data_IF_647702607220
#
_entry.id   IF_647702607220
#
_cell.length_a   1.000
_cell.length_b   1.000
_cell.length_c   1.000
_cell.angle_alpha   90.00
_cell.angle_beta   90.00
_cell.angle_gamma   90.00
#
_symmetry.space_group_name_H-M   'P 1'
#
loop_
_entity.id
_entity.type
_entity.pdbx_description
1 polymer ?
#
# COMPACT_ATOMS: atom_id res chain seq x y z
N UNK A 1 -3.62 -15.69 -0.37
CA UNK A 1 -3.52 -14.19 0.83
C UNK A 1 -4.42 -13.67 -0.12
N UNK A 2 -4.44 -12.41 -0.95
CA UNK A 2 -5.79 -12.17 -1.71
C UNK A 2 -5.89 -12.38 -3.19
N UNK A 3 -7.05 -12.76 -3.45
CA UNK A 3 -6.95 -12.85 -4.86
C UNK A 3 -8.20 -11.74 -5.25
N UNK A 4 -8.02 -11.39 -6.58
CA UNK A 4 -8.51 -10.33 -7.10
C UNK A 4 -9.40 -11.23 -8.89
N UNK A 5 -10.75 -11.49 -8.81
CA UNK A 5 -10.67 -12.21 -10.08
C UNK A 5 -11.74 -11.07 -10.94
N UNK A 6 -11.57 -11.02 -12.04
CA UNK A 6 -12.22 -10.19 -13.48
C UNK A 6 -12.61 -9.09 -12.93
N UNK A 7 -11.87 -8.11 -12.07
CA UNK A 7 -12.30 -6.99 -11.12
C UNK A 7 -12.77 -6.22 -12.16
N UNK A 8 -13.85 -5.49 -11.94
CA UNK A 8 -14.32 -4.39 -12.58
C UNK A 8 -14.87 -3.14 -11.39
N UNK A 9 -14.28 -1.82 -11.97
CA UNK A 9 -15.54 -0.91 -11.23
C UNK A 9 -15.35 0.34 -12.11
N UNK A 10 -16.40 1.26 -12.31
CA UNK A 10 -16.61 2.06 -13.11
C UNK A 10 -17.14 3.60 -11.93
N UNK A 11 -16.55 4.69 -12.40
CA UNK A 11 -17.49 5.93 -11.57
C UNK A 11 -18.42 6.71 -12.82
N UNK A 12 -19.34 7.30 -12.58
CA UNK A 12 -19.91 8.58 -13.58
C UNK A 12 -19.50 7.90 -14.89
N UNK A 13 -19.52 6.66 -15.16
CA UNK A 13 -19.70 6.03 -16.44
C UNK A 13 -17.86 5.75 -16.87
N UNK A 14 -16.79 6.54 -15.93
CA UNK A 14 -15.85 6.46 -16.30
C UNK A 14 -14.93 5.00 -15.78
N UNK A 15 -14.40 3.95 -16.46
CA UNK A 15 -14.35 2.83 -16.45
C UNK A 15 -13.05 2.52 -15.67
N UNK A 16 -12.64 2.56 -14.67
CA UNK A 16 -11.59 2.58 -13.84
C UNK A 16 -10.69 1.15 -13.91
N UNK A 17 -11.47 0.26 -13.60
CA UNK A 17 -11.10 -1.26 -13.64
C UNK A 17 -11.89 -1.65 -14.19
N UNK A 18 -11.03 -2.63 -15.42
CA UNK A 18 -11.46 -3.46 -16.75
C UNK A 18 -11.51 -5.08 -16.94
N UNK A 19 -11.17 -5.80 -15.72
CA UNK A 19 -11.20 -7.06 -15.72
C UNK A 19 -9.54 -7.36 -14.49
N UNK A 20 -9.87 -7.07 -13.65
CA UNK A 20 -7.87 -7.04 -13.21
C UNK A 20 -8.12 -8.61 -12.58
N UNK A 21 -7.16 -9.11 -13.04
CA UNK A 21 -7.01 -10.51 -12.05
C UNK A 21 -5.60 -9.95 -11.42
N UNK A 22 -5.56 -10.47 -10.10
CA UNK A 22 -3.86 -10.42 -9.31
C UNK A 22 -3.98 -11.58 -7.94
N UNK A 23 -3.32 -11.86 -7.86
CA UNK A 23 -2.92 -12.80 -6.82
C UNK A 23 -1.89 -12.48 -5.54
N UNK A 24 -1.74 -12.64 -4.94
CA UNK A 24 -0.96 -12.32 -3.63
C UNK A 24 -0.56 -13.33 -2.86
N UNK A 25 0.07 -13.82 -2.73
CA UNK A 25 0.71 -15.65 -1.80
C UNK A 25 0.88 -14.92 -0.48
N UNK A 26 1.09 -15.87 0.50
CA UNK A 26 1.25 -15.82 2.24
C UNK A 26 2.74 -15.14 2.32
N UNK A 27 3.26 -14.41 2.82
CA UNK A 27 4.25 -13.61 2.87
C UNK A 27 5.42 -12.89 1.49
N UNK A 28 3.95 -12.89 0.61
CA UNK A 28 4.71 -11.99 -0.85
C UNK A 28 4.71 -10.31 -0.75
N UNK A 29 5.57 -10.47 -1.09
CA UNK A 29 5.31 -8.75 -2.09
C UNK A 29 5.43 -8.50 -2.81
N UNK A 30 4.46 -8.11 -2.99
CA UNK A 30 3.62 -7.43 -4.57
C UNK A 30 3.73 -6.13 -4.88
N UNK A 31 4.09 -5.44 -6.14
CA UNK A 31 4.27 -4.41 -6.33
C UNK A 31 3.38 -4.09 -7.58
N UNK A 32 2.19 -3.29 -7.26
CA UNK A 32 1.31 -2.58 -8.65
C UNK A 32 2.49 -1.35 -9.07
N UNK A 33 2.38 -1.06 -10.41
CA UNK A 33 3.12 -0.30 -11.10
C UNK A 33 2.42 0.06 -12.33
N UNK A 34 2.12 1.70 -12.37
CA UNK A 34 1.47 1.78 -13.70
C UNK A 34 1.36 3.63 -13.15
N UNK A 35 1.10 4.47 -14.48
CA UNK A 35 0.36 5.64 -14.33
C UNK A 35 -0.13 6.16 -13.71
N UNK A 36 0.08 7.35 -13.50
CA UNK A 36 -0.91 7.98 -12.97
C UNK A 36 -2.34 8.32 -13.47
N UNK A 37 -3.32 8.29 -12.06
CA UNK A 37 -4.68 7.74 -13.10
C UNK A 37 -5.09 6.50 -13.45
N UNK A 38 -4.31 5.38 -13.48
CA UNK A 38 -4.54 4.19 -13.65
C UNK A 38 -5.87 3.28 -12.89
N UNK A 39 -6.10 3.80 -11.65
CA UNK A 39 -6.65 2.51 -11.37
C UNK A 39 -6.18 2.29 -9.68
N UNK A 40 -4.24 2.03 -9.38
CA UNK A 40 -3.96 2.06 -8.57
C UNK A 40 -4.46 2.03 -7.00
N UNK A 41 -4.93 3.18 -6.35
CA UNK A 41 -5.28 3.37 -5.66
C UNK A 41 -6.69 2.66 -5.01
N UNK A 42 -7.68 2.90 -6.54
CA UNK A 42 -8.76 1.91 -6.40
C UNK A 42 -8.40 0.84 -6.16
N UNK A 43 -7.59 -0.30 -6.73
CA UNK A 43 -7.24 -1.55 -6.66
C UNK A 43 -7.04 -1.92 -5.08
N UNK A 44 -6.51 -0.62 -4.22
CA UNK A 44 -6.39 -1.15 -2.91
C UNK A 44 -7.43 -1.18 -1.83
N UNK A 45 -8.38 0.06 -2.27
CA UNK A 45 -9.60 0.32 -1.70
C UNK A 45 -10.40 -0.83 -2.02
N UNK A 46 -10.46 -1.78 -2.98
CA UNK A 46 -11.19 -3.36 -3.37
C UNK A 46 -10.48 -4.16 -2.73
N UNK A 47 -8.78 -3.92 -2.03
CA UNK A 47 -8.33 -5.12 -1.30
C UNK A 47 -9.00 -5.22 -0.06
N UNK A 48 -8.99 -3.82 0.72
CA UNK A 48 -9.23 -3.40 2.13
C UNK A 48 -11.01 -3.50 2.09
N UNK A 49 -11.28 -3.52 1.21
CA UNK A 49 -13.27 -3.54 1.26
C UNK A 49 -13.65 -2.02 1.53
N UNK A 50 -12.87 -1.14 1.17
CA UNK A 50 -13.84 -0.07 1.26
C UNK A 50 -14.52 0.63 0.22
N UNK A 51 -14.36 -0.54 -0.73
CA UNK A 51 -15.24 -0.31 -2.51
C UNK A 51 -16.11 -1.49 -2.62
N UNK A 52 -17.53 -1.58 -3.23
CA UNK A 52 -17.50 -2.71 -3.84
C UNK A 52 -17.31 -2.86 -5.06
N UNK A 53 -16.99 -4.06 -5.70
CA UNK A 53 -16.85 -4.04 -6.95
C UNK A 53 -18.34 -3.52 -7.79
N UNK A 54 -18.08 -3.36 -9.18
CA UNK A 54 -19.51 -3.71 -9.76
C UNK A 54 -19.08 -5.22 -10.61
N UNK A 55 -18.28 -5.69 -11.18
CA UNK A 55 -18.22 -7.34 -11.55
C UNK A 55 -17.28 -7.73 -10.52
N UNK A 56 -16.83 -8.68 -10.64
CA UNK A 56 -15.78 -9.71 -10.11
C UNK A 56 -15.78 -9.70 -8.69
N UNK A 57 -14.47 -10.84 -8.32
CA UNK A 57 -14.90 -10.51 -6.73
C UNK A 57 -13.02 -10.79 -6.17
N UNK A 58 -13.27 -10.09 -4.90
CA UNK A 58 -12.12 -10.00 -4.18
C UNK A 58 -12.24 -10.83 -3.01
N UNK A 59 -11.27 -11.88 -2.98
CA UNK A 59 -10.88 -12.61 -1.88
C UNK A 59 -9.74 -12.18 -0.88
N UNK A 60 -9.53 -12.48 0.48
CA UNK A 60 -8.88 -11.55 1.15
C UNK A 60 -8.79 -13.07 2.59
N UNK A 61 -8.27 -13.91 2.79
CA UNK A 61 -7.64 -14.75 3.55
C UNK A 61 -8.95 -15.92 3.69
N UNK A 62 -9.30 -16.48 2.19
CA UNK A 62 -10.01 -17.42 2.02
C UNK A 62 -11.47 -16.90 2.01
N UNK A 63 -11.87 -15.59 2.89
CA UNK A 63 -13.25 -14.82 2.64
C UNK A 63 -13.34 -14.23 1.48
N UNK A 64 -14.77 -14.29 0.50
CA UNK A 64 -14.96 -13.09 -0.09
C UNK A 64 -15.62 -12.34 0.19
N UNK A 65 -14.95 -10.70 -0.18
CA UNK A 65 -15.94 -9.55 0.89
C UNK A 65 -17.35 -9.33 0.51
N UNK A 66 -17.56 -9.71 -0.86
CA UNK A 66 -18.85 -9.31 -1.27
C UNK A 66 -20.10 -10.09 -0.36
N UNK A 67 -19.60 -11.18 0.08
CA UNK A 67 -20.35 -12.08 0.87
C UNK A 67 -20.43 -11.97 3.04
N UNK A 68 -19.83 -10.76 2.94
CA UNK A 68 -19.95 -10.80 4.55
C UNK A 68 -20.47 -8.90 4.93
N UNK A 69 -20.69 -9.27 5.73
CA UNK A 69 -21.70 -7.57 6.18
C UNK A 69 -20.59 -6.41 6.89
N UNK A 70 -20.90 -5.71 7.38
CA UNK A 70 -20.10 -5.03 7.81
C UNK A 70 -19.35 -5.04 9.17
N UNK A 71 -19.69 -6.10 9.90
CA UNK A 71 -18.96 -6.42 11.13
C UNK A 71 -17.95 -7.41 10.30
N UNK A 72 -18.52 -8.44 9.27
CA UNK A 72 -17.36 -9.28 8.98
C UNK A 72 -16.06 -8.33 8.04
N UNK A 73 -16.95 -7.07 7.37
CA UNK A 73 -15.89 -6.77 6.77
C UNK A 73 -14.50 -5.41 8.07
N UNK A 74 -15.01 -5.24 8.98
CA UNK A 74 -14.62 -4.79 9.89
C UNK A 74 -13.66 -5.84 10.51
N UNK A 75 -14.20 -7.23 11.14
CA UNK A 75 -13.15 -8.18 11.01
C UNK A 75 -11.56 -8.24 10.48
N UNK A 76 -12.15 -8.62 8.49
CA UNK A 76 -11.21 -8.64 7.71
C UNK A 76 -10.23 -7.08 7.95
N UNK A 77 -10.59 -5.92 7.79
CA UNK A 77 -9.94 -4.76 7.86
C UNK A 77 -9.14 -4.58 9.26
N UNK A 78 -9.38 -5.26 10.51
CA UNK A 78 -8.03 -5.63 11.28
C UNK A 78 -6.97 -6.00 11.27
N UNK A 79 -6.94 -7.11 10.37
CA UNK A 79 -6.16 -7.84 9.83
C UNK A 79 -5.01 -7.01 8.82
N UNK A 80 -5.54 -5.60 8.80
CA UNK A 80 -4.50 -4.78 7.43
C UNK A 80 -3.83 -3.77 8.04
N UNK A 81 -2.75 -3.31 8.13
CA UNK A 81 -2.15 -2.24 8.49
C UNK A 81 -1.98 -1.48 6.87
N UNK A 82 -2.29 0.22 7.20
CA UNK A 82 -2.20 0.70 5.96
C UNK A 82 -0.88 1.87 5.76
N UNK A 83 -0.18 1.88 5.21
CA UNK A 83 0.80 3.47 5.04
C UNK A 83 0.05 4.22 4.01
N UNK A 84 -0.54 5.64 4.20
CA UNK A 84 -1.16 6.20 3.14
C UNK A 84 0.10 7.22 2.36
N UNK A 85 -0.36 7.47 1.82
CA UNK A 85 0.97 8.52 0.57
C UNK A 85 1.20 9.74 1.37
N UNK A 86 0.11 10.19 2.21
CA UNK A 86 0.52 11.25 2.90
C UNK A 86 0.34 11.29 3.96
N UNK A 87 1.27 10.03 4.66
CA UNK A 87 1.15 9.02 5.59
C UNK A 87 -0.15 9.45 6.78
N UNK A 88 -1.17 10.26 6.63
CA UNK A 88 -2.40 10.34 6.79
C UNK A 88 -2.27 10.66 8.45
N UNK A 89 -1.54 10.99 9.52
CA UNK A 89 -1.62 11.16 10.69
C UNK A 89 -2.90 12.52 11.36
N UNK A 90 -3.23 12.17 11.95
CA UNK A 90 -4.18 12.86 12.85
C UNK A 90 -3.77 14.18 13.70
N UNK A 91 -4.08 15.38 12.74
CA UNK A 91 -3.47 16.36 12.85
C UNK A 91 -3.28 16.54 14.85
N UNK A 92 -4.77 16.41 14.94
CA UNK A 92 -5.20 16.48 16.35
C UNK A 92 -4.65 15.70 17.87
N UNK A 93 -4.22 15.03 17.24
CA UNK A 93 -3.02 13.38 18.02
C UNK A 93 -1.50 13.77 18.13
N UNK A 94 -1.44 13.60 19.50
CA UNK A 94 0.28 13.16 19.65
C UNK A 94 0.60 11.79 18.36
N UNK A 95 1.83 11.89 18.55
CA UNK A 95 2.53 10.53 17.78
C UNK A 95 2.04 9.30 18.22
N UNK A 96 2.17 9.31 19.84
CA UNK A 96 2.39 8.06 20.29
C UNK A 96 0.59 7.64 20.53
N UNK A 97 -0.22 8.51 20.27
CA UNK A 97 -1.83 8.52 19.95
C UNK A 97 -1.96 8.10 18.32
N UNK A 98 -1.96 8.22 17.80
CA UNK A 98 -1.32 8.69 15.95
C UNK A 98 -1.18 6.67 16.36
N UNK A 99 0.03 6.31 16.57
CA UNK A 99 0.04 4.97 16.57
C UNK A 99 -0.55 4.19 17.54
N UNK A 100 -1.24 4.14 18.47
CA UNK A 100 -1.95 3.61 19.12
C UNK A 100 -3.92 3.66 19.27
N UNK A 101 -4.09 4.43 18.25
CA UNK A 101 -5.28 4.69 17.75
C UNK A 101 -6.14 3.68 17.41
N UNK A 102 -5.58 2.43 16.61
CA UNK A 102 -6.35 1.22 16.80
C UNK A 102 -6.16 -0.08 17.42
N UNK A 103 -5.32 0.19 18.36
CA UNK A 103 -5.73 -0.62 19.71
C UNK A 103 -6.40 0.00 20.90
N UNK A 104 -6.88 1.48 20.72
CA UNK A 104 -7.76 2.10 21.55
C UNK A 104 -9.12 1.85 20.40
N UNK A 105 -9.25 1.46 19.79
CA UNK A 105 -10.83 1.36 19.09
C UNK A 105 -10.82 0.19 18.92
N UNK A 106 -10.10 -0.71 19.12
CA UNK A 106 -10.69 -2.16 18.94
C UNK A 106 -10.22 -3.43 19.94
N UNK A 107 -9.35 -2.99 20.95
CA UNK A 107 -8.82 -3.53 22.54
C UNK A 107 -9.86 -2.78 23.82
N UNK A 108 -9.74 -3.72 24.69
CA UNK A 108 -9.75 -3.02 25.74
C UNK A 108 -8.67 -2.23 27.01
N UNK A 109 -7.59 -2.19 26.05
CA UNK A 109 -6.21 -1.80 26.33
C UNK A 109 -6.52 -0.35 27.47
N UNK A 110 -5.59 -0.03 28.20
CA UNK A 110 -5.51 1.03 29.32
C UNK A 110 -4.34 1.82 28.25
N UNK A 111 -5.01 3.27 28.31
CA UNK A 111 -3.49 4.65 27.55
C UNK A 111 -2.45 4.19 28.15
N UNK A 112 -2.39 3.79 29.03
CA UNK A 112 -0.76 3.29 29.26
C UNK A 112 -0.08 2.55 28.64
N UNK A 113 -0.98 1.34 29.05
CA UNK A 113 -0.40 0.03 27.93
C UNK A 113 -0.11 0.04 26.51
N UNK A 114 -1.01 0.76 25.79
CA UNK A 114 -1.17 1.37 24.32
C UNK A 114 -0.03 2.14 24.34
N UNK A 115 0.40 3.51 25.24
CA UNK A 115 1.68 4.21 24.89
C UNK A 115 2.91 3.16 25.01
N UNK A 116 2.88 2.28 25.61
CA UNK A 116 3.84 1.55 26.04
C UNK A 116 4.28 0.63 24.60
N UNK A 117 3.21 -0.06 23.91
CA UNK A 117 3.09 -0.75 22.55
C UNK A 117 3.80 0.50 21.67
N UNK A 118 2.92 1.50 21.70
CA UNK A 118 3.43 2.17 20.47
C UNK A 118 4.53 2.88 20.59
N UNK A 119 5.31 3.24 21.87
CA UNK A 119 7.01 3.22 22.20
C UNK A 119 7.59 2.33 21.47
N UNK A 120 7.22 1.18 21.20
CA UNK A 120 7.99 -0.35 21.25
C UNK A 120 7.73 -0.25 19.76
N UNK A 121 6.57 0.12 18.90
CA UNK A 121 6.35 0.24 17.23
C UNK A 121 7.45 1.49 17.17
N UNK A 122 7.41 2.57 17.58
CA UNK A 122 8.40 3.43 16.73
C UNK A 122 9.66 2.95 16.94
N UNK A 123 9.77 2.35 18.02
CA UNK A 123 11.09 2.09 18.29
C UNK A 123 11.94 1.22 16.70
N UNK A 124 10.83 0.26 16.59
CA UNK A 124 11.22 -0.25 15.43
C UNK A 124 11.28 -0.17 14.00
N UNK A 125 10.89 0.79 13.92
CA UNK A 125 10.99 2.17 12.81
C UNK A 125 11.84 3.29 12.81
N UNK A 126 13.10 3.20 13.88
CA UNK A 126 13.96 3.74 14.06
C UNK A 126 13.74 5.27 14.87
N UNK A 127 12.79 5.56 15.42
CA UNK A 127 12.11 6.78 16.00
C UNK A 127 11.82 6.64 17.72
N UNK A 128 12.68 7.05 18.57
CA UNK A 128 12.77 7.32 19.82
C UNK A 128 12.43 8.74 20.62
N UNK A 129 12.02 8.90 21.42
CA UNK A 129 11.91 10.11 22.34
C UNK A 129 11.20 11.15 21.41
N UNK A 130 9.91 10.54 20.38
CA UNK A 130 9.17 11.62 19.53
C UNK A 130 7.70 11.38 19.92
N UNK A 131 7.31 10.38 20.95
CA UNK A 131 5.88 9.91 20.99
C UNK A 131 5.13 10.75 21.79
N UNK A 132 5.81 11.64 22.03
CA UNK A 132 4.71 13.21 22.98
C UNK A 132 4.57 14.34 21.36
N UNK A 133 5.24 14.10 21.03
CA UNK A 133 5.10 15.25 19.55
C UNK A 133 3.93 15.27 18.85
N UNK A 134 3.54 16.38 18.32
CA UNK A 134 2.71 16.41 16.98
C UNK A 134 2.82 16.29 15.86
N UNK A 135 2.57 15.25 14.79
CA UNK A 135 2.43 15.79 13.66
C UNK A 135 3.60 16.71 12.87
N UNK A 136 2.64 17.45 13.53
CA UNK A 136 3.51 19.64 12.74
C UNK A 136 4.74 19.58 12.90
N UNK A 137 5.47 18.74 14.09
CA UNK A 137 6.56 19.02 14.80
C UNK A 137 7.68 17.93 13.57
N UNK A 138 7.41 17.07 13.07
CA UNK A 138 7.90 16.11 12.56
C UNK A 138 7.86 16.21 11.17
N UNK A 139 9.12 15.55 10.72
CA UNK A 139 9.98 16.19 9.17
C UNK A 139 9.32 14.98 8.41
N UNK A 140 8.97 15.32 6.80
CA UNK A 140 8.63 14.45 6.44
C UNK A 140 8.72 12.48 6.40
N UNK A 141 9.84 12.15 6.15
CA UNK A 141 10.38 11.16 6.82
C UNK A 141 9.72 10.50 8.13
N UNK A 142 9.89 11.48 9.08
CA UNK A 142 9.58 11.01 10.56
C UNK A 142 7.67 10.57 10.45
N UNK A 143 7.63 11.46 9.76
CA UNK A 143 5.56 11.34 9.57
C UNK A 143 5.15 9.77 8.85
N UNK A 144 6.20 9.76 7.81
CA UNK A 144 6.11 8.15 7.31
C UNK A 144 6.66 6.98 7.93
N UNK A 145 7.95 7.16 9.02
CA UNK A 145 7.63 6.04 9.71
C UNK A 145 6.74 5.88 10.85
N UNK A 146 6.26 7.26 11.09
CA UNK A 146 4.94 7.11 12.42
C UNK A 146 3.48 6.92 11.94
N UNK A 147 3.65 7.19 10.69
CA UNK A 147 2.31 6.49 9.66
C UNK A 147 3.00 4.70 9.24
N UNK A 148 4.11 4.17 9.24
CA UNK A 148 4.57 2.83 9.55
C UNK A 148 4.47 2.36 10.81
N UNK A 149 4.72 2.91 11.78
CA UNK A 149 4.53 2.42 13.17
C UNK A 149 3.09 1.83 13.78
N UNK A 150 2.24 3.19 13.29
CA UNK A 150 0.41 2.92 13.22
C UNK A 150 0.13 1.78 12.57
N UNK A 151 0.66 1.54 11.10
CA UNK A 151 0.14 0.57 10.43
C UNK A 151 0.71 -0.73 10.62
N UNK A 152 1.61 -1.08 11.30
CA UNK A 152 2.53 -2.20 12.31
C UNK A 152 1.59 -2.28 13.57
N UNK A 153 1.00 -1.38 14.22
CA UNK A 153 0.31 -1.54 15.70
C UNK A 153 -0.52 -2.36 16.18
N UNK A 154 -1.37 -2.99 15.21
CA UNK A 154 -2.70 -3.73 15.51
C UNK A 154 -1.89 -5.21 14.80
N UNK A 155 -0.42 -5.46 15.38
CA UNK A 155 0.13 -6.66 14.36
C UNK A 155 -0.69 -7.60 12.97
N UNK A 156 -0.70 -6.93 11.97
CA UNK A 156 -1.85 -6.97 10.62
C UNK A 156 -1.11 -7.98 9.96
N UNK A 157 -1.87 -9.08 9.45
CA UNK A 157 -1.50 -10.06 8.48
C UNK A 157 -0.62 -9.85 7.18
N UNK A 158 -1.74 -8.41 6.82
CA UNK A 158 -1.25 -7.78 5.20
C UNK A 158 -0.78 -6.55 5.93
N UNK A 159 0.35 -5.57 4.97
CA UNK A 159 0.21 -4.13 4.89
C UNK A 159 -0.04 -4.15 3.63
N UNK A 160 -0.39 -2.63 3.42
CA UNK A 160 -0.72 -1.54 2.05
C UNK A 160 0.17 -0.42 2.24
N UNK A 161 0.48 -0.03 0.94
CA UNK A 161 1.41 0.66 1.13
C UNK A 161 0.75 1.32 -0.22
N UNK A 162 0.45 3.03 -0.24
CA UNK A 162 0.14 3.88 -1.21
C UNK A 162 1.15 4.56 -1.50
N UNK A 163 2.06 4.69 -2.35
CA UNK A 163 2.87 5.60 -2.75
C UNK A 163 4.01 5.98 -1.37
N UNK A 164 4.56 4.69 -0.85
CA UNK A 164 5.78 5.47 0.31
C UNK A 164 6.39 6.23 0.40
N UNK A 165 7.74 6.19 -0.99
CA UNK A 165 8.60 7.22 -0.58
C UNK A 165 8.26 8.11 -1.33
N UNK A 166 6.91 8.53 -1.97
CA UNK A 166 6.66 9.77 -2.82
C UNK A 166 6.97 11.13 -2.36
N UNK A 167 7.37 12.02 -2.31
CA UNK A 167 7.66 13.35 -1.95
C UNK A 167 8.97 13.02 -0.62
N UNK A 168 9.97 12.61 -0.89
CA UNK A 168 10.41 12.26 -0.42
C UNK A 168 11.71 12.07 -1.23
N UNK A 169 13.22 12.91 -0.93
CA UNK A 169 14.44 13.16 -1.11
C UNK A 169 15.14 11.07 -1.52
N UNK A 170 16.07 10.89 -2.39
CA UNK A 170 16.68 9.86 -2.67
C UNK A 170 16.99 8.80 -1.68
N UNK A 171 17.25 9.51 -0.51
CA UNK A 171 18.30 8.92 0.13
C UNK A 171 17.62 8.37 1.24
N UNK A 172 16.07 9.69 1.80
CA UNK A 172 15.12 9.01 2.88
C UNK A 172 14.38 7.63 2.19
N UNK A 173 13.93 7.98 0.91
CA UNK A 173 13.03 7.13 -0.17
C UNK A 173 13.93 5.41 -0.08
N UNK A 174 15.10 5.51 -0.29
CA UNK A 174 15.76 4.10 -0.09
C UNK A 174 15.50 3.73 1.49
N UNK A 175 15.89 4.68 2.72
CA UNK A 175 15.93 4.06 3.94
C UNK A 175 14.05 3.80 4.20
N UNK A 176 13.27 4.45 3.36
CA UNK A 176 11.98 3.67 4.06
C UNK A 176 11.75 2.45 3.40
N UNK A 177 12.36 2.00 1.80
CA UNK A 177 12.33 0.88 1.08
C UNK A 177 13.25 -0.06 2.52
N UNK A 178 14.18 0.04 2.78
CA UNK A 178 15.11 -1.10 3.80
C UNK A 178 14.07 -1.01 5.24
N UNK A 179 13.04 0.02 5.34
CA UNK A 179 12.49 -0.01 6.30
C UNK A 179 10.81 -1.04 5.73
N UNK A 180 10.84 -0.69 4.74
CA UNK A 180 9.50 -1.98 4.40
C UNK A 180 10.09 -3.41 4.47
N UNK A 181 10.75 -3.74 3.84
CA UNK A 181 11.72 -4.61 3.15
C UNK A 181 11.90 -5.50 5.05
N UNK A 182 12.44 -4.70 5.97
CA UNK A 182 13.06 -4.81 7.38
C UNK A 182 11.19 -5.21 8.27
N UNK A 183 10.16 -4.88 7.87
CA UNK A 183 9.09 -4.87 8.42
C UNK A 183 8.38 -6.06 7.83
N UNK A 184 8.50 -6.52 6.90
CA UNK A 184 8.24 -7.68 5.97
C UNK A 184 8.53 -9.16 6.35
N UNK A 185 10.14 -9.11 6.63
CA UNK A 185 10.62 -10.05 7.23
C UNK A 185 10.30 -10.10 8.88
N UNK A 186 10.22 -9.16 9.34
CA UNK A 186 10.50 -9.60 11.01
C UNK A 186 9.09 -9.87 11.71
N UNK A 187 8.27 -9.64 10.52
CA UNK A 187 6.63 -9.55 10.86
C UNK A 187 6.28 -10.89 9.87
N UNK A 188 6.75 -11.50 9.20
CA UNK A 188 6.27 -12.46 8.16
C UNK A 188 5.05 -11.95 7.72
N UNK A 189 4.27 -10.70 7.33
CA UNK A 189 3.54 -9.98 6.14
C UNK A 189 3.35 -9.68 4.98
N UNK A 190 2.12 -10.15 4.53
CA UNK A 190 1.94 -9.93 2.85
C UNK A 190 1.70 -8.66 2.90
N UNK A 191 1.97 -8.17 1.41
CA UNK A 191 2.88 -7.17 1.56
C UNK A 191 1.75 -6.15 0.51
N UNK A 192 1.11 -5.50 0.08
CA UNK A 192 1.16 -5.03 -1.68
C UNK A 192 1.38 -3.38 -1.46
N UNK A 193 2.18 -3.34 -2.01
CA UNK A 193 2.50 -1.63 -2.72
C UNK A 193 2.04 -0.95 -3.95
N UNK A 194 1.22 0.01 -3.69
CA UNK A 194 1.20 0.72 -5.01
C UNK A 194 2.41 1.65 -5.45
N UNK A 195 3.27 2.21 -6.39
CA UNK A 195 3.88 3.00 -7.00
C UNK A 195 4.28 3.11 -8.48
N UNK A 196 4.69 4.59 -8.89
CA UNK A 196 5.33 4.50 -10.03
C UNK A 196 6.86 5.08 -10.13
N UNK A 197 7.42 4.77 -8.39
CA UNK A 197 8.97 4.70 -8.76
C UNK A 197 9.68 3.76 -8.47
N UNK A 198 10.27 3.55 -9.84
CA UNK A 198 11.15 1.80 -10.49
C UNK A 198 11.89 1.67 -9.47
N UNK A 199 12.88 2.52 -9.38
CA UNK A 199 13.49 1.96 -7.99
C UNK A 199 12.89 1.32 -6.61
N UNK A 200 12.23 1.96 -6.35
CA UNK A 200 11.60 1.62 -5.11
C UNK A 200 10.90 0.38 -5.37
N UNK A 201 10.36 -0.02 -6.58
CA UNK A 201 9.37 -1.14 -7.11
C UNK A 201 10.23 -2.44 -6.87
N UNK A 202 11.74 -1.62 -7.76
CA UNK A 202 12.53 -3.32 -7.71
C UNK A 202 13.02 -3.82 -6.06
N UNK A 203 13.46 -2.69 -5.68
CA UNK A 203 13.82 -2.92 -4.19
C UNK A 203 12.87 -4.07 -3.52
N UNK A 204 12.00 -3.56 -3.66
CA UNK A 204 10.67 -4.10 -2.65
C UNK A 204 10.24 -5.23 -2.93
N UNK A 205 10.04 -5.18 -4.07
CA UNK A 205 9.42 -6.58 -4.68
C UNK A 205 9.79 -7.92 -4.84
N UNK A 206 9.33 -8.72 -4.37
CA UNK A 206 8.99 -10.20 -5.30
C UNK A 206 8.67 -10.61 -6.68
N UNK A 207 7.14 -9.70 -7.05
CA UNK A 207 6.22 -9.77 -8.10
C UNK A 207 6.44 -8.24 -8.26
N UNK A 208 5.99 -8.13 -9.28
CA UNK A 208 5.48 -6.87 -10.02
C UNK A 208 4.30 -7.12 -10.62
N UNK A 209 3.53 -6.28 -11.12
CA UNK A 209 2.51 -6.49 -11.64
C UNK A 209 1.91 -4.69 -11.93
N UNK A 210 2.05 -5.05 -13.86
CA UNK A 210 1.27 -3.55 -14.28
C UNK A 210 0.67 -3.37 -14.51
N UNK A 211 -0.38 -2.38 -13.73
CA UNK A 211 -1.90 -1.83 -14.29
C UNK A 211 -1.88 -0.65 -15.20
N UNK A 212 -2.77 -0.99 -16.62
CA UNK A 212 -2.64 -0.10 -17.79
C UNK A 212 -4.21 -0.60 -17.92
N UNK A 213 -4.57 0.86 -18.49
CA UNK A 213 -5.74 1.06 -19.11
C UNK A 213 -6.77 -0.02 -18.47
N UNK A 214 -7.03 0.13 -16.70
CA UNK A 214 -7.68 -0.94 -15.89
C UNK A 214 -7.91 -2.53 -16.00
N UNK A 215 -6.61 -3.11 -16.82
CA UNK A 215 -6.02 -4.32 -16.51
C UNK A 215 -4.74 -4.33 -16.23
N UNK A 216 -4.35 -5.68 -15.61
CA UNK A 216 -2.94 -5.86 -14.89
C UNK A 216 -2.64 -6.80 -16.32
N UNK A 217 -1.40 -6.08 -17.35
CA UNK A 217 -1.35 -6.55 -18.69
C UNK A 217 0.25 -7.12 -18.49
N UNK A 218 0.86 -7.02 -17.32
CA UNK A 218 2.37 -7.87 -17.19
C UNK A 218 1.88 -8.30 -15.50
N UNK A 219 3.03 -9.46 -15.12
CA UNK A 219 3.04 -10.03 -13.85
C UNK A 219 4.15 -11.00 -13.89
N UNK A 220 5.27 -10.58 -12.99
CA UNK A 220 6.51 -11.25 -13.29
C UNK A 220 7.56 -10.68 -12.29
N UNK A 221 8.77 -11.68 -11.47
CA UNK A 221 10.00 -11.04 -10.73
C UNK A 221 10.79 -9.53 -11.65
N UNK A 222 11.41 -8.85 -10.78
CA UNK A 222 11.79 -8.10 -10.87
C UNK A 222 12.73 -8.29 -12.34
N UNK A 223 13.50 -9.16 -12.23
CA UNK A 223 14.27 -9.41 -13.90
C UNK A 223 12.99 -9.44 -14.93
N UNK A 224 12.43 -10.35 -14.65
CA UNK A 224 11.33 -10.61 -15.45
C UNK A 224 10.22 -9.25 -16.59
N UNK A 225 10.20 -8.37 -15.40
CA UNK A 225 9.79 -7.08 -15.55
C UNK A 225 10.80 -6.03 -16.23
N UNK A 226 11.87 -6.23 -15.96
CA UNK A 226 13.02 -5.52 -16.85
C UNK A 226 12.96 -5.96 -18.28
N UNK A 227 13.54 -7.46 -17.93
CA UNK A 227 13.47 -7.67 -19.68
C UNK A 227 12.31 -8.30 -20.59
N UNK A 228 11.21 -7.56 -19.94
CA UNK A 228 9.43 -7.71 -20.35
C UNK A 228 9.62 -7.27 -22.47
N UNK A 229 9.26 -7.61 -23.16
CA UNK A 229 8.91 -7.38 -24.62
C UNK A 229 8.43 -6.77 -24.62
N UNK A 230 6.96 -6.60 -24.18
CA UNK A 230 6.08 -5.69 -24.12
C UNK A 230 6.16 -4.31 -24.48
N UNK A 231 5.68 -3.14 -25.11
CA UNK A 231 6.38 -2.25 -25.55
C UNK A 231 5.95 -1.05 -24.84
N UNK A 232 4.53 -1.27 -23.66
CA UNK A 232 3.77 -0.54 -22.77
C UNK A 232 4.55 -0.65 -21.79
N UNK A 233 4.68 -1.66 -21.25
CA UNK A 233 5.82 -2.09 -20.13
C UNK A 233 7.10 -1.23 -20.08
N UNK A 234 8.02 -1.71 -21.50
CA UNK A 234 9.19 -0.79 -21.48
C UNK A 234 9.22 0.37 -21.80
N UNK A 235 7.95 1.55 -22.36
CA UNK A 235 8.30 2.75 -22.30
C UNK A 235 7.71 2.83 -20.72
N UNK A 236 7.25 2.48 -19.78
CA UNK A 236 6.96 2.44 -18.46
C UNK A 236 8.00 2.63 -17.63
N UNK A 237 8.92 1.51 -17.19
CA UNK A 237 9.86 1.35 -16.84
C UNK A 237 11.74 1.73 -17.28
N UNK A 238 10.96 2.78 -18.52
CA UNK A 238 12.38 3.59 -19.10
C UNK A 238 11.75 4.75 -19.11
N UNK A 239 10.42 5.05 -18.28
CA UNK A 239 10.59 6.41 -18.32
C UNK A 239 10.44 7.28 -19.73
N UNK A 240 10.14 6.93 -20.69
CA UNK A 240 10.13 7.34 -21.89
C UNK A 240 9.13 8.01 -22.63
N UNK A 241 8.75 9.66 -22.45
CA UNK A 241 7.92 10.28 -23.45
C UNK A 241 7.46 9.28 -24.57
N UNK A 242 8.23 9.06 -25.76
CA UNK A 242 7.44 7.80 -26.92
C UNK A 242 7.34 6.90 -26.73
N UNK A 243 6.28 6.34 -27.01
CA UNK A 243 5.92 4.96 -27.13
C UNK A 243 4.44 5.03 -27.13
N UNK A 244 3.42 3.42 -26.71
CA UNK A 244 2.31 3.39 -26.72
C UNK A 244 1.65 4.03 -25.75
N UNK A 245 2.03 4.02 -24.56
CA UNK A 245 1.71 5.35 -23.63
C UNK A 245 1.18 6.57 -24.34
N UNK A 246 0.12 7.30 -24.36
CA UNK A 246 0.00 8.92 -24.80
C UNK A 246 -0.09 9.54 -23.31
N UNK A 247 0.57 10.46 -23.61
CA UNK A 247 0.40 11.09 -22.35
C UNK A 247 -0.36 12.11 -22.23
N UNK A 248 -1.04 12.45 -21.61
CA UNK A 248 -2.01 13.70 -21.81
C UNK A 248 -1.55 15.13 -21.90
N UNK A 249 -2.47 15.90 -22.28
CA UNK A 249 -1.57 17.36 -22.37
C UNK A 249 -0.53 17.65 -23.02
N UNK A 250 0.72 16.54 -23.45
CA UNK A 250 1.79 17.08 -23.98
C UNK A 250 1.67 16.65 -25.57
N UNK A 251 0.97 17.57 -26.23
CA UNK A 251 0.87 18.13 -27.23
C UNK A 251 2.29 17.56 -28.59
N UNK A 252 2.75 16.96 -29.10
CA UNK A 252 3.46 17.27 -30.68
C UNK A 252 2.56 17.89 -31.37
#
# INVERSE_FOLDING_TARGET
>A
MIELRDLHKSFGGHNVLRGVNLKVGKGESVVVIGGSGSGKSVLLKHIIGLLSPDKGTVIVNSSELSQLDEEGLNEIRKKFGMLFQSSALFDSMTVWENVGFGLKRHTDMKDNEIKEVAVEKLKMVGLVGVEDEMPSELSGGMRKRVGLARAIAMKPEILLYDEPTTGLDPIMADAINDLIIKMGEELDVTSVTITHDMKSAYKIADTIAMLYNGVIIATGSSGEIQNSADPIVRQFIEGRAEGPIKVEGISR
#
